data_IF_467256383566
#
_entry.id   IF_467256383566
#
_cell.length_a   1.000
_cell.length_b   1.000
_cell.length_c   1.000
_cell.angle_alpha   90.00
_cell.angle_beta   90.00
_cell.angle_gamma   90.00
#
_symmetry.space_group_name_H-M   'P 1'
#
loop_
_entity.id
_entity.type
_entity.pdbx_description
1 polymer ?
#
# COMPACT_ATOMS: atom_id res chain seq x y z
N UNK A 1 -2.84 -8.48 61.71
CA UNK A 1 -2.69 -8.83 60.85
C UNK A 1 -3.44 -7.93 59.72
N UNK A 2 -2.49 -7.61 58.78
CA UNK A 2 -3.03 -6.51 57.75
C UNK A 2 -3.30 -7.21 56.31
N UNK A 3 -4.30 -7.45 55.78
CA UNK A 3 -4.38 -8.36 54.22
C UNK A 3 -3.95 -6.88 53.63
N UNK A 4 -2.62 -7.03 52.42
CA UNK A 4 -2.90 -5.88 51.61
C UNK A 4 -3.66 -6.66 50.11
N UNK A 5 -4.39 -6.30 49.57
CA UNK A 5 -5.37 -6.46 48.59
C UNK A 5 -3.79 -6.00 47.36
N UNK A 6 -3.53 -6.61 46.51
CA UNK A 6 -2.73 -6.22 45.28
C UNK A 6 -3.70 -6.20 44.63
N UNK A 7 -4.40 -5.10 43.77
CA UNK A 7 -4.87 -4.99 42.79
C UNK A 7 -4.07 -5.36 41.38
N UNK A 8 -4.16 -6.52 40.89
CA UNK A 8 -3.36 -6.60 39.18
C UNK A 8 -4.53 -5.37 38.22
N UNK A 9 -3.69 -4.40 37.72
CA UNK A 9 -4.17 -3.73 36.76
C UNK A 9 -3.53 -4.28 35.54
N UNK A 10 -5.05 -4.83 35.20
CA UNK A 10 -4.39 -5.51 33.23
C UNK A 10 -4.86 -4.11 32.55
N UNK A 11 -3.89 -4.00 31.82
CA UNK A 11 -4.12 -3.08 30.88
C UNK A 11 -4.18 -3.87 29.91
N UNK A 12 -5.43 -3.54 29.23
CA UNK A 12 -6.15 -4.05 27.91
C UNK A 12 -5.24 -3.06 26.89
N UNK A 13 -4.27 -4.05 26.23
CA UNK A 13 -3.64 -3.23 24.96
C UNK A 13 -4.68 -3.52 23.57
N UNK A 14 -4.96 -2.37 23.72
CA UNK A 14 -6.17 -2.40 22.37
C UNK A 14 -5.41 -3.13 21.33
N UNK A 15 -5.34 -4.34 20.73
CA UNK A 15 -4.36 -4.55 19.37
C UNK A 15 -5.89 -3.74 18.08
N UNK A 16 -5.61 -2.71 17.57
CA UNK A 16 -5.78 -2.47 16.35
C UNK A 16 -5.90 -3.40 15.39
N UNK A 17 -7.32 -3.52 15.47
CA UNK A 17 -7.67 -4.69 14.47
C UNK A 17 -7.77 -3.95 12.76
N UNK A 18 -7.19 -4.75 11.40
CA UNK A 18 -7.51 -4.04 10.33
C UNK A 18 -8.75 -4.58 9.80
N UNK A 19 -9.09 -3.42 9.41
CA UNK A 19 -10.34 -4.15 8.98
C UNK A 19 -10.55 -4.96 7.67
N UNK A 20 -11.35 -5.87 7.08
CA UNK A 20 -11.06 -5.96 5.78
C UNK A 20 -12.37 -6.04 5.07
N UNK A 21 -12.00 -5.42 3.97
CA UNK A 21 -12.87 -5.53 2.49
C UNK A 21 -12.13 -5.90 1.38
N UNK A 22 -13.44 -7.20 1.12
CA UNK A 22 -13.13 -7.90 -0.15
C UNK A 22 -14.25 -7.76 -1.48
N UNK A 23 -13.64 -7.70 -2.38
CA UNK A 23 -14.42 -7.63 -3.87
C UNK A 23 -13.56 -7.54 -5.38
N UNK A 24 -14.25 -7.21 -6.12
CA UNK A 24 -13.65 -7.28 -7.25
C UNK A 24 -12.63 -6.11 -7.85
N UNK A 25 -11.20 -5.81 -8.22
CA UNK A 25 -10.78 -4.61 -9.08
C UNK A 25 -11.88 -4.61 -10.44
N UNK A 26 -12.27 -3.49 -10.17
CA UNK A 26 -13.51 -3.10 -12.12
C UNK A 26 -12.79 -1.76 -12.01
N UNK A 27 -11.20 -0.97 -11.80
CA UNK A 27 -10.53 0.08 -12.36
C UNK A 27 -9.54 -0.05 -11.70
N UNK A 28 -8.13 0.68 -12.49
CA UNK A 28 -6.97 1.38 -12.12
C UNK A 28 -6.81 2.43 -12.85
N UNK A 29 -6.54 3.26 -11.63
CA UNK A 29 -6.09 4.79 -12.07
C UNK A 29 -4.93 5.41 -12.44
N UNK A 30 -4.08 4.81 -11.64
CA UNK A 30 -3.00 4.65 -11.85
C UNK A 30 -2.21 3.50 -10.60
N UNK A 31 -0.67 3.95 -10.75
CA UNK A 31 0.17 3.29 -10.22
C UNK A 31 -0.46 2.50 -8.37
N UNK A 32 -1.19 3.31 -7.86
CA UNK A 32 -1.29 3.05 -6.58
C UNK A 32 -2.55 3.29 -6.04
N UNK A 33 -3.71 3.48 -6.93
CA UNK A 33 -4.86 4.11 -6.73
C UNK A 33 -5.87 2.98 -7.84
N UNK A 34 -7.20 2.26 -6.93
CA UNK A 34 -7.77 1.54 -7.68
C UNK A 34 -8.90 1.26 -7.20
N UNK A 35 -10.02 0.78 -7.68
CA UNK A 35 -11.36 0.48 -7.55
C UNK A 35 -11.90 -0.77 -7.19
N UNK A 36 -12.31 -1.08 -5.92
CA UNK A 36 -12.98 -2.58 -5.60
C UNK A 36 -14.46 -2.42 -5.42
N UNK A 37 -15.33 -3.06 -6.15
CA UNK A 37 -17.10 -3.36 -6.20
C UNK A 37 -16.86 -4.55 -5.61
N UNK A 38 -17.47 -4.44 -4.44
CA UNK A 38 -17.95 -5.11 -3.21
C UNK A 38 -19.10 -6.03 -2.96
N UNK A 39 -19.62 -7.19 -2.76
CA UNK A 39 -20.57 -7.81 -2.70
C UNK A 39 -22.19 -7.04 -2.55
N UNK A 40 -21.82 -5.88 -2.44
CA UNK A 40 -23.01 -5.30 -2.26
C UNK A 40 -23.41 -4.20 -3.31
N UNK A 41 -22.67 -4.11 -4.27
CA UNK A 41 -22.20 -3.36 -5.70
C UNK A 41 -21.59 -1.81 -4.91
N UNK A 42 -21.29 -2.13 -4.38
CA UNK A 42 -20.06 -0.76 -3.78
C UNK A 42 -19.61 -0.64 -4.20
N UNK A 43 -18.81 0.94 -4.87
CA UNK A 43 -17.16 1.18 -5.31
C UNK A 43 -17.18 1.20 -4.49
N UNK A 44 -15.79 1.32 -4.01
CA UNK A 44 -14.67 1.49 -2.67
C UNK A 44 -13.33 1.97 -3.77
N UNK A 45 -12.79 3.45 -3.53
CA UNK A 45 -11.83 3.81 -4.03
C UNK A 45 -10.43 3.40 -2.64
N UNK A 46 -9.51 2.93 -3.76
CA UNK A 46 -8.83 2.38 -2.75
C UNK A 46 -7.38 3.12 -3.06
N UNK A 47 -6.42 3.32 -1.91
CA UNK A 47 -5.35 3.96 -2.22
C UNK A 47 -4.26 2.80 -1.50
N UNK A 48 -2.98 2.30 -2.63
CA UNK A 48 -2.76 1.43 -2.12
C UNK A 48 -1.35 1.65 -0.81
N UNK A 49 -1.33 1.18 0.42
CA UNK A 49 -0.69 1.68 1.32
C UNK A 49 1.04 1.60 1.47
N UNK A 50 1.86 2.97 1.78
CA UNK A 50 3.28 2.30 2.16
C UNK A 50 3.92 2.30 0.89
N UNK A 51 3.48 3.17 -0.14
CA UNK A 51 3.95 3.43 -1.71
C UNK A 51 3.63 4.20 -2.16
N UNK A 52 4.19 4.82 -3.13
CA UNK A 52 3.57 6.07 -3.92
C UNK A 52 4.27 5.95 -5.34
N UNK A 53 3.08 5.38 -6.51
CA UNK A 53 3.92 5.27 -7.60
C UNK A 53 3.95 6.52 -8.45
N UNK A 54 4.46 6.97 -9.28
CA UNK A 54 4.86 7.71 -10.48
C UNK A 54 3.40 8.23 -10.87
N UNK A 55 3.10 9.59 -10.84
CA UNK A 55 1.76 10.20 -11.95
C UNK A 55 1.76 9.94 -12.62
N UNK A 56 0.76 10.04 -13.52
CA UNK A 56 0.19 9.36 -15.04
C UNK A 56 1.23 10.48 -15.89
N UNK A 57 1.10 11.55 -16.44
CA UNK A 57 2.24 12.10 -16.66
C UNK A 57 3.81 11.97 -16.47
N UNK A 58 3.84 11.54 -15.55
CA UNK A 58 5.31 11.50 -15.19
C UNK A 58 6.18 10.14 -15.58
N UNK A 59 7.22 10.50 -15.85
CA UNK A 59 7.78 9.13 -16.22
C UNK A 59 7.89 7.92 -15.68
N UNK A 60 7.74 6.59 -16.28
CA UNK A 60 7.03 5.50 -15.91
C UNK A 60 5.29 5.42 -15.13
N UNK A 61 4.71 6.55 -15.26
CA UNK A 61 3.24 7.08 -14.79
C UNK A 61 2.23 5.84 -15.50
N UNK A 62 2.14 5.30 -16.76
CA UNK A 62 1.65 4.56 -17.54
C UNK A 62 2.28 3.06 -17.35
N UNK A 63 3.17 3.24 -17.40
CA UNK A 63 4.41 1.40 -16.48
C UNK A 63 3.43 1.29 -15.86
N UNK A 64 3.41 1.66 -14.62
CA UNK A 64 3.31 1.84 -13.11
C UNK A 64 1.83 1.08 -13.01
N UNK A 65 1.16 2.19 -13.84
CA UNK A 65 -0.32 2.10 -13.98
C UNK A 65 -0.39 0.18 -14.90
N UNK A 66 -0.14 0.06 -15.96
CA UNK A 66 -0.27 -1.17 -16.15
C UNK A 66 0.46 -2.84 -15.36
N UNK A 67 1.39 -2.22 -15.01
CA UNK A 67 2.17 -3.34 -14.14
C UNK A 67 1.01 -3.77 -13.49
N UNK A 68 0.49 -2.81 -12.39
CA UNK A 68 -0.90 -2.85 -11.37
C UNK A 68 -1.85 -3.33 -11.80
N UNK A 69 -2.13 -3.03 -13.04
CA UNK A 69 -3.61 -3.45 -13.63
C UNK A 69 -3.56 -5.17 -14.32
N UNK A 70 -1.99 -5.51 -14.78
CA UNK A 70 -1.87 -6.85 -15.05
C UNK A 70 -1.76 -7.64 -13.73
N UNK A 71 -1.59 -7.19 -12.77
CA UNK A 71 -1.28 -8.25 -11.38
C UNK A 71 -2.99 -8.17 -11.00
N UNK A 72 -3.54 -7.25 -11.26
CA UNK A 72 -5.17 -7.20 -10.02
C UNK A 72 -6.15 -7.26 -11.10
N UNK A 73 -6.13 -6.48 -11.99
CA UNK A 73 -8.05 -6.05 -12.71
C UNK A 73 -8.43 -7.17 -12.93
N UNK A 74 -10.12 -6.88 -12.74
CA UNK A 74 -10.92 -7.96 -13.02
C UNK A 74 -10.81 -8.98 -12.07
N UNK A 75 -9.71 -9.27 -11.21
CA UNK A 75 -9.51 -10.28 -10.23
C UNK A 75 -10.10 -9.91 -8.77
N UNK A 76 -10.58 -11.10 -8.14
CA UNK A 76 -10.71 -10.76 -6.77
C UNK A 76 -10.02 -10.39 -5.13
N UNK A 77 -9.96 -9.16 -5.13
CA UNK A 77 -8.74 -8.93 -3.81
C UNK A 77 -9.31 -8.88 -2.48
N UNK A 78 -8.86 -8.67 -1.58
CA UNK A 78 -8.89 -8.56 -0.25
C UNK A 78 -7.83 -7.58 0.24
N UNK A 79 -8.58 -6.38 0.85
CA UNK A 79 -7.74 -4.95 1.34
C UNK A 79 -8.03 -5.21 2.72
N UNK A 80 -6.95 -5.17 3.54
CA UNK A 80 -6.79 -5.08 4.83
C UNK A 80 -6.17 -3.06 5.19
N UNK A 81 -7.29 -2.72 5.81
CA UNK A 81 -7.26 -1.01 5.80
C UNK A 81 -7.27 -1.09 7.64
N UNK A 82 -6.99 0.37 7.28
CA UNK A 82 -7.11 0.84 9.10
C UNK A 82 -7.30 2.75 9.10
N UNK A 83 -7.72 3.09 8.05
CA UNK A 83 -8.60 4.49 7.83
C UNK A 83 -8.52 4.81 6.34
N UNK A 84 -9.47 6.32 6.55
CA UNK A 84 -9.43 6.66 4.80
C UNK A 84 -8.82 8.03 5.19
N UNK A 85 -8.12 8.83 3.85
CA UNK A 85 -7.28 9.39 4.04
C UNK A 85 -8.29 11.06 3.71
N UNK A 86 -7.53 11.80 3.84
CA UNK A 86 -8.32 13.18 3.38
C UNK A 86 -9.47 13.46 2.22
N UNK A 87 -9.01 12.65 1.35
CA UNK A 87 -10.05 12.71 0.58
C UNK A 87 -11.04 11.38 0.22
N UNK A 88 -10.83 10.94 1.27
CA UNK A 88 -12.31 9.63 1.20
C UNK A 88 -11.90 8.66 0.34
N UNK A 89 -10.59 8.16 0.43
CA UNK A 89 -9.90 6.64 0.25
C UNK A 89 -9.79 6.06 1.05
N UNK A 90 -10.21 4.93 0.96
CA UNK A 90 -9.53 4.13 1.81
C UNK A 90 -7.80 3.39 1.42
N UNK A 91 -7.41 3.36 2.57
CA UNK A 91 -5.80 3.46 2.72
C UNK A 91 -5.46 1.86 3.11
N UNK A 92 -4.89 1.00 2.18
CA UNK A 92 -4.86 -0.42 2.84
C UNK A 92 -3.83 -1.59 1.72
N UNK A 93 -3.41 -1.81 2.35
CA UNK A 93 -2.71 -3.32 1.92
C UNK A 93 -3.14 -4.07 0.75
N UNK A 94 -3.54 -4.05 -0.61
CA UNK A 94 -4.42 -4.83 -1.43
C UNK A 94 -3.30 -6.54 -1.70
N UNK A 95 -4.28 -7.38 -1.42
CA UNK A 95 -3.87 -8.86 -1.42
C UNK A 95 -4.49 -9.76 -2.50
N UNK A 96 -3.67 -10.58 -2.86
CA UNK A 96 -4.62 -11.08 -4.16
C UNK A 96 -3.75 -12.76 -4.22
N UNK A 97 -4.65 -13.83 -3.53
CA UNK A 97 -3.94 -14.90 -3.26
C UNK A 97 -3.50 -15.16 -2.37
N UNK A 98 -3.19 -14.24 -1.17
CA UNK A 98 -2.53 -13.90 -0.11
C UNK A 98 -1.28 -13.08 -0.04
N UNK A 99 -1.11 -12.64 -1.53
CA UNK A 99 0.57 -12.33 -2.11
C UNK A 99 0.10 -10.25 -1.94
N UNK A 100 0.49 -9.57 -1.14
CA UNK A 100 1.21 -8.33 -1.01
C UNK A 100 1.30 -7.35 -2.49
N UNK A 101 0.03 -7.38 -3.16
CA UNK A 101 0.75 -6.61 -4.55
C UNK A 101 1.50 -4.92 -4.23
N UNK A 102 1.18 -4.37 -3.30
CA UNK A 102 1.51 -2.87 -2.56
C UNK A 102 3.46 -3.16 -2.80
N UNK A 103 3.44 -4.19 -2.12
CA UNK A 103 5.10 -4.89 -2.17
C UNK A 103 5.69 -5.23 -3.90
N UNK A 104 4.91 -6.37 -4.02
CA UNK A 104 4.98 -6.25 -5.65
C UNK A 104 5.71 -5.27 -6.56
N UNK A 105 4.14 -4.23 -6.46
CA UNK A 105 4.98 -2.93 -6.94
C UNK A 105 6.05 -2.28 -6.85
N UNK A 106 6.31 -2.51 -5.36
CA UNK A 106 7.57 -1.92 -5.15
C UNK A 106 9.04 -2.49 -5.81
N UNK A 107 8.65 -4.20 -5.56
CA UNK A 107 9.98 -5.18 -6.66
C UNK A 107 10.05 -5.06 -8.16
N UNK A 108 8.77 -4.91 -8.61
CA UNK A 108 9.13 -4.51 -9.87
C UNK A 108 9.67 -3.20 -10.15
N UNK A 109 9.70 -2.44 -9.56
CA UNK A 109 10.41 -0.52 -9.22
C UNK A 109 9.56 0.17 -10.13
N UNK A 110 8.18 -0.12 -9.76
CA UNK A 110 7.07 0.84 -10.51
C UNK A 110 6.34 1.60 -9.66
N UNK A 111 6.81 1.61 -8.23
CA UNK A 111 6.36 2.40 -6.91
C UNK A 111 7.45 2.71 -5.78
N UNK A 112 8.09 3.68 -5.10
CA UNK A 112 8.80 4.12 -4.37
C UNK A 112 8.02 3.61 -2.92
N UNK A 113 8.71 2.73 -2.44
CA UNK A 113 8.28 2.93 -0.64
C UNK A 113 8.26 3.91 -0.30
N UNK A 114 7.21 4.57 0.31
CA UNK A 114 6.52 5.92 0.69
C UNK A 114 7.36 6.02 1.95
N UNK A 115 8.63 6.44 2.56
CA UNK A 115 9.21 6.46 3.92
C UNK A 115 8.06 7.42 4.91
N UNK A 116 7.36 8.44 4.45
CA UNK A 116 6.67 9.33 5.14
C UNK A 116 5.68 8.62 6.05
N UNK A 117 5.16 7.92 5.27
CA UNK A 117 4.17 6.86 5.82
C UNK A 117 4.56 5.34 6.25
N UNK A 118 5.81 5.13 6.40
CA UNK A 118 6.55 4.25 7.54
C UNK A 118 6.10 3.71 8.85
N UNK A 119 5.82 4.66 9.43
CA UNK A 119 5.07 4.46 10.79
C UNK A 119 3.57 4.12 11.01
N UNK A 120 2.97 3.87 10.05
CA UNK A 120 1.94 3.20 10.17
C UNK A 120 1.99 1.31 9.61
N UNK A 121 3.31 1.59 8.87
CA UNK A 121 3.56 -0.04 8.79
C UNK A 121 4.28 -1.01 10.02
N UNK A 122 3.80 -2.08 9.92
CA UNK A 122 4.76 -2.85 10.93
C UNK A 122 6.15 -3.01 10.92
N UNK A 123 7.44 -3.18 11.99
CA UNK A 123 8.51 -3.56 11.74
C UNK A 123 9.18 -4.23 11.10
N UNK A 124 8.09 -5.31 10.64
CA UNK A 124 8.15 -6.31 9.98
C UNK A 124 8.38 -6.01 8.30
N UNK A 125 6.71 -5.29 8.01
CA UNK A 125 6.96 -4.63 6.66
C UNK A 125 7.83 -3.75 6.19
N UNK A 126 8.34 -2.96 7.30
CA UNK A 126 8.81 -1.56 6.67
C UNK A 126 10.31 -2.30 5.86
N UNK A 127 10.58 -3.18 6.63
CA UNK A 127 12.24 -4.24 6.38
C UNK A 127 11.91 -4.72 5.09
N UNK A 128 10.60 -5.63 4.93
CA UNK A 128 10.40 -6.28 3.40
C UNK A 128 10.40 -5.01 2.86
N UNK A 129 9.97 -3.59 2.62
CA UNK A 129 9.41 -2.69 1.39
C UNK A 129 11.09 -1.79 1.23
N UNK A 130 11.50 -1.92 2.32
CA UNK A 130 13.13 -1.26 2.29
C UNK A 130 13.81 -2.26 1.43
N UNK A 131 14.10 -3.69 1.66
CA UNK A 131 14.35 -4.98 0.93
C UNK A 131 14.44 -4.87 -0.32
N UNK A 132 12.85 -4.67 -0.75
CA UNK A 132 12.62 -4.47 -2.12
C UNK A 132 12.98 -3.44 -3.06
N UNK A 133 12.98 -2.53 -2.25
CA UNK A 133 13.42 -1.06 -2.89
C UNK A 133 14.41 -0.91 -3.52
N UNK A 134 15.42 -1.32 -2.17
CA UNK A 134 16.97 -1.48 -1.86
C UNK A 134 16.96 -2.49 -3.79
N UNK A 135 16.69 -4.19 -3.54
CA UNK A 135 16.94 -4.75 -4.62
C UNK A 135 16.60 -4.11 -6.36
N UNK A 136 15.13 -3.62 -6.08
CA UNK A 136 14.76 -3.39 -7.14
C UNK A 136 15.83 -2.01 -7.60
N UNK A 137 16.40 -1.19 -7.16
CA UNK A 137 17.52 0.26 -7.61
C UNK A 137 18.96 -0.78 -7.95
N UNK A 138 19.12 -1.87 -7.40
CA UNK A 138 20.46 -2.63 -7.34
C UNK A 138 20.62 -3.27 -8.72
N UNK A 139 18.88 -3.97 -9.51
CA UNK A 139 18.93 -4.67 -10.41
C UNK A 139 18.41 -3.63 -11.75
N UNK A 140 18.43 -2.39 -10.88
CA UNK A 140 17.91 -1.27 -12.15
C UNK A 140 16.64 -1.41 -13.16
N UNK A 141 15.80 -2.04 -11.74
CA UNK A 141 14.19 -2.56 -12.39
C UNK A 141 13.28 -1.25 -12.16
N UNK A 142 12.37 -1.39 -13.81
CA UNK A 142 11.89 -0.11 -13.96
C UNK A 142 11.78 1.42 -13.96
N UNK A 143 11.67 1.90 -13.06
CA UNK A 143 11.67 3.02 -12.88
C UNK A 143 13.39 3.50 -12.26
N UNK A 144 13.89 2.80 -11.98
CA UNK A 144 15.16 2.54 -11.25
C UNK A 144 16.34 2.28 -12.76
N UNK A 145 15.68 2.26 -13.43
CA UNK A 145 17.03 1.96 -14.88
C UNK A 145 17.05 3.73 -15.34
N UNK A 146 16.42 4.69 -15.10
CA UNK A 146 16.61 6.09 -14.67
C UNK A 146 17.83 6.15 -13.21
N UNK A 147 19.36 7.13 -13.66
CA UNK A 147 19.96 7.29 -13.12
C UNK A 147 19.38 8.38 -11.72
N UNK A 148 18.67 9.39 -11.85
CA UNK A 148 17.84 10.40 -11.05
C UNK A 148 16.50 10.10 -11.03
N UNK A 149 16.15 9.20 -11.07
CA UNK A 149 14.42 9.03 -11.05
C UNK A 149 13.68 9.86 -9.92
N UNK A 150 13.08 10.96 -10.67
CA UNK A 150 12.39 11.61 -9.98
C UNK A 150 11.01 11.69 -8.78
N UNK A 151 11.17 11.39 -7.62
CA UNK A 151 9.72 11.09 -6.87
C UNK A 151 8.75 11.52 -6.93
N UNK A 152 7.58 10.94 -7.27
CA UNK A 152 6.42 11.27 -6.55
C UNK A 152 5.53 12.69 -6.23
N UNK A 153 6.12 12.65 -5.05
CA UNK A 153 5.91 13.69 -4.20
C UNK A 153 6.83 15.26 -4.31
N UNK A 154 7.53 14.67 -4.88
CA UNK A 154 8.29 16.17 -5.60
C UNK A 154 7.33 16.85 -6.86
N UNK A 155 7.10 15.71 -8.00
CA UNK A 155 6.58 16.12 -8.90
C UNK A 155 5.16 16.55 -8.71
N UNK A 156 4.19 16.29 -7.71
CA UNK A 156 2.82 16.93 -7.20
C UNK A 156 3.48 18.40 -6.87
N UNK A 157 4.81 19.12 -6.66
CA UNK A 157 4.86 20.18 -6.14
C UNK A 157 5.20 20.84 -7.08
N UNK A 158 5.88 21.12 -8.09
CA UNK A 158 5.77 21.53 -9.49
C UNK A 158 4.62 22.57 -9.98
#
# INVERSE_FOLDING_TARGET
>A
MRLWLVAALCSLVGIAQADTLSGRVVAVHDGDTITVLDTNRTQHKIRLAGIDAPEFKQAFGSRSKQNLSNLIYNRQVTVDWQKHDRYGRTVGVVLVDGHDVNLEQVRAGMAWWYRQYARDQSPADRRLYEAAENDARTAKRGLWVDANPGPPWKWRRR
#
